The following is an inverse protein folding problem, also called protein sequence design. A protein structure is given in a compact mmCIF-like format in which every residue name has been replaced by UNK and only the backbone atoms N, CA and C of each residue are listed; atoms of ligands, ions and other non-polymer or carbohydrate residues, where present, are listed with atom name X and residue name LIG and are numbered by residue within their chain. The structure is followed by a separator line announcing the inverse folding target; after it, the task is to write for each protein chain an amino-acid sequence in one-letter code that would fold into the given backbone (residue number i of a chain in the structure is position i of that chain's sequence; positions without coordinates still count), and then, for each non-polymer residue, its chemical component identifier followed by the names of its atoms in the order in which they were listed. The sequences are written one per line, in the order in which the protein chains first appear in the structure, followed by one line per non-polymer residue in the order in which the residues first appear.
data_IF_459606228308
#
_entry.id   IF_459606228308
#
_cell.length_a   1.000
_cell.length_b   1.000
_cell.length_c   1.000
_cell.angle_alpha   90.00
_cell.angle_beta   90.00
_cell.angle_gamma   90.00
#
_symmetry.space_group_name_H-M   'P 1'
#
loop_
_entity.id
_entity.type
_entity.pdbx_description
1 polymer ?
#
# COMPACT_ATOMS: atom_id res chain seq x y z
N UNK A 1 0.46 13.16 -8.89
CA UNK A 1 0.26 12.51 -10.07
C UNK A 1 -1.53 12.10 -9.88
N UNK A 2 -2.14 13.26 -11.11
CA UNK A 2 -3.56 12.63 -11.30
C UNK A 2 -3.24 11.68 -12.33
N UNK A 3 -3.75 10.36 -10.83
CA UNK A 3 -4.39 9.37 -12.05
C UNK A 3 -5.45 9.34 -12.60
N UNK A 4 -5.25 9.64 -13.99
CA UNK A 4 -6.66 9.48 -14.64
C UNK A 4 -7.48 8.59 -14.19
N UNK A 5 -8.70 8.39 -14.22
CA UNK A 5 -9.82 7.79 -13.74
C UNK A 5 -9.75 6.50 -14.74
N UNK A 6 -9.23 4.97 -13.80
CA UNK A 6 -9.40 3.75 -14.69
C UNK A 6 -10.58 3.54 -15.02
N UNK A 7 -10.97 2.79 -16.04
CA UNK A 7 -12.24 2.33 -16.45
C UNK A 7 -12.65 0.78 -15.59
N UNK A 8 -13.44 0.30 -15.60
CA UNK A 8 -13.70 -0.70 -14.71
C UNK A 8 -13.11 -2.22 -15.78
N UNK A 9 -13.15 -2.15 -17.18
CA UNK A 9 -12.72 -3.38 -17.46
C UNK A 9 -10.94 -3.27 -17.65
N UNK A 10 -10.13 -1.98 -17.56
CA UNK A 10 -8.72 -1.75 -17.47
C UNK A 10 -8.50 -2.50 -15.73
N UNK A 11 -9.63 -2.05 -14.90
CA UNK A 11 -9.36 -2.26 -13.35
C UNK A 11 -9.08 -3.81 -13.55
N UNK A 12 -10.19 -4.34 -13.77
CA UNK A 12 -10.42 -6.30 -14.43
C UNK A 12 -9.13 -6.52 -15.06
N UNK A 13 -8.36 -5.95 -15.86
CA UNK A 13 -7.17 -6.53 -16.46
C UNK A 13 -6.08 -6.77 -15.52
N UNK A 14 -6.19 -5.38 -15.13
CA UNK A 14 -5.12 -5.18 -14.03
C UNK A 14 -5.66 -6.52 -12.65
N UNK A 15 -6.73 -6.60 -12.31
CA UNK A 15 -6.94 -8.47 -11.35
C UNK A 15 -6.33 -9.47 -12.03
N UNK A 16 -6.87 -9.71 -13.25
CA UNK A 16 -6.35 -10.85 -14.10
C UNK A 16 -5.09 -11.05 -13.80
N UNK A 17 -4.35 -9.99 -14.44
CA UNK A 17 -2.71 -9.82 -14.79
C UNK A 17 -2.15 -10.17 -13.72
N UNK A 18 -2.60 -10.49 -12.30
CA UNK A 18 -1.86 -10.78 -11.14
C UNK A 18 -1.80 -11.96 -10.81
N UNK A 19 -0.20 -11.91 -10.42
CA UNK A 19 -0.26 -13.95 -9.95
C UNK A 19 -0.38 -14.26 -8.77
N UNK A 20 -1.72 -14.92 -8.87
CA UNK A 20 -2.41 -14.83 -7.94
C UNK A 20 -2.28 -16.58 -7.03
N UNK A 21 -1.59 -17.68 -7.96
CA UNK A 21 -1.24 -19.07 -7.54
C UNK A 21 0.62 -19.08 -7.54
N UNK A 22 1.25 -17.74 -8.00
CA UNK A 22 2.50 -17.28 -8.62
C UNK A 22 3.40 -18.39 -7.22
N UNK A 23 4.74 -18.00 -7.93
CA UNK A 23 5.94 -18.32 -7.27
C UNK A 23 5.51 -17.20 -5.93
N UNK A 24 5.81 -18.66 -4.67
CA UNK A 24 5.99 -18.20 -3.39
C UNK A 24 7.28 -16.99 -3.31
N UNK A 25 7.58 -17.74 -3.93
CA UNK A 25 9.11 -16.49 -3.71
C UNK A 25 9.11 -14.67 -4.07
N UNK A 26 7.97 -14.37 -5.05
CA UNK A 26 7.40 -12.95 -5.43
C UNK A 26 6.87 -12.73 -4.34
N UNK A 27 6.20 -13.31 -3.27
CA UNK A 27 5.03 -12.64 -2.04
C UNK A 27 6.22 -12.62 -1.10
N UNK A 28 7.02 -13.47 -0.96
CA UNK A 28 8.18 -13.83 0.02
C UNK A 28 9.18 -12.29 -0.24
N UNK A 29 9.91 -12.11 -1.42
CA UNK A 29 10.57 -10.75 -1.50
C UNK A 29 9.77 -9.68 -1.59
N UNK A 30 8.29 -9.35 -1.66
CA UNK A 30 7.88 -8.39 -1.68
C UNK A 30 7.32 -7.82 0.29
N UNK A 31 7.51 -9.09 0.93
CA UNK A 31 6.77 -9.37 2.49
C UNK A 31 6.85 -7.89 2.79
N UNK A 32 8.09 -7.04 2.93
CA UNK A 32 7.55 -5.47 3.26
C UNK A 32 6.85 -4.71 3.07
N UNK A 33 6.67 -4.19 1.74
CA UNK A 33 5.90 -3.13 1.00
C UNK A 33 4.50 -4.24 1.12
N UNK A 34 4.36 -5.26 0.96
CA UNK A 34 2.44 -5.75 1.75
C UNK A 34 2.39 -5.49 2.67
N UNK A 35 2.90 -5.92 3.61
CA UNK A 35 2.39 -5.50 4.49
C UNK A 35 2.38 -3.95 5.34
N UNK A 36 2.66 -3.56 4.68
CA UNK A 36 2.47 -1.78 4.54
C UNK A 36 1.40 -1.56 3.64
N UNK A 37 1.38 -1.83 2.47
CA UNK A 37 0.11 -1.67 1.80
C UNK A 37 -1.10 -2.02 2.42
N UNK A 38 -1.25 -3.28 3.06
CA UNK A 38 -1.98 -3.85 3.99
C UNK A 38 -2.81 -3.30 5.15
N UNK A 39 -1.60 -2.64 5.68
CA UNK A 39 -2.00 -1.94 7.02
C UNK A 39 -2.72 -0.58 6.45
N UNK A 40 -2.18 0.38 5.45
CA UNK A 40 -2.79 1.34 4.88
C UNK A 40 -3.82 1.13 4.15
N UNK A 41 -4.15 -0.18 3.85
CA UNK A 41 -6.27 -0.98 3.24
C UNK A 41 -6.74 -0.76 4.62
N UNK A 42 -6.12 -1.10 5.60
CA UNK A 42 -6.94 -1.37 7.23
C UNK A 42 -7.03 0.24 7.30
N UNK A 43 -6.65 0.73 7.60
CA UNK A 43 -6.54 2.39 7.36
C UNK A 43 -7.62 2.96 7.12
N UNK A 44 -7.67 3.09 5.39
CA UNK A 44 -8.42 3.30 4.53
C UNK A 44 -9.68 3.19 4.73
N UNK A 45 -9.67 1.69 4.84
CA UNK A 45 -11.23 0.79 5.04
C UNK A 45 -11.83 1.14 6.61
N UNK A 46 -10.67 1.62 7.47
CA UNK A 46 -11.78 2.08 8.86
C UNK A 46 -11.99 3.83 8.58
N UNK A 47 -11.84 4.57 7.52
CA UNK A 47 -11.91 5.89 7.35
C UNK A 47 -13.11 5.61 6.71
N UNK A 48 -13.31 4.98 5.86
CA UNK A 48 -14.70 4.59 4.84
C UNK A 48 -15.55 3.94 5.84
N UNK A 49 -15.43 2.73 6.71
CA UNK A 49 -16.40 2.64 7.70
C UNK A 49 -16.87 3.30 8.74
N UNK A 50 -16.16 4.28 9.21
CA UNK A 50 -16.44 5.23 10.35
C UNK A 50 -17.35 6.32 9.02
N UNK A 51 -17.17 6.69 8.11
CA UNK A 51 -17.81 7.63 7.56
C UNK A 51 -19.01 7.10 7.12
N UNK A 52 -19.19 6.13 6.58
CA UNK A 52 -20.55 5.24 5.96
C UNK A 52 -21.31 5.03 7.07
N UNK A 53 -20.90 4.69 8.35
CA UNK A 53 -21.89 3.98 9.49
C UNK A 53 -21.49 2.86 9.43
N UNK A 54 -20.40 1.83 8.56
CA UNK A 54 -20.71 0.46 8.26
C UNK A 54 -19.11 -0.36 8.95
N UNK A 55 -18.70 0.27 10.23
CA UNK A 55 -18.22 -0.21 10.97
C UNK A 55 -18.56 -1.66 10.98
N UNK A 56 -19.25 -2.26 11.83
CA UNK A 56 -19.69 -3.79 11.36
C UNK A 56 -19.02 -4.70 10.31
N UNK A 57 -18.95 -3.84 9.35
CA UNK A 57 -18.18 -4.44 7.85
C UNK A 57 -16.75 -4.42 7.78
N UNK A 58 -16.47 -3.70 8.64
CA UNK A 58 -14.82 -3.56 8.44
C UNK A 58 -14.49 -5.07 8.99
N UNK A 59 -12.77 -5.44 8.51
CA UNK A 59 -12.08 -4.93 7.51
C UNK A 59 -12.40 -4.63 5.98
N UNK A 60 -13.13 -6.11 5.82
CA UNK A 60 -13.06 -6.50 4.35
C UNK A 60 -14.48 -6.20 3.21
N UNK A 61 -14.87 -5.35 2.97
CA UNK A 61 -16.36 -4.80 2.68
C UNK A 61 -16.41 -4.15 1.09
N UNK A 62 -17.31 -3.83 0.41
CA UNK A 62 -17.34 -2.98 -0.51
C UNK A 62 -17.91 -1.93 -0.40
N UNK A 63 -16.88 -1.02 -0.52
CA UNK A 63 -17.82 0.78 -0.06
C UNK A 63 -18.54 0.97 -0.70
N UNK A 64 -18.92 0.73 -2.39
CA UNK A 64 -19.78 1.13 -3.55
C UNK A 64 -21.18 0.02 -2.82
N UNK A 65 -20.91 -0.52 -1.70
CA UNK A 65 -22.60 -0.62 -1.35
C UNK A 65 -23.26 0.23 -0.45
N UNK A 66 -22.58 0.83 -0.02
CA UNK A 66 -23.20 2.10 1.02
C UNK A 66 -22.84 3.44 0.17
N UNK A 67 -22.49 3.75 -1.09
CA UNK A 67 -22.26 4.39 -1.54
C UNK A 67 -23.73 4.80 -2.77
N UNK A 68 -23.47 3.80 -3.52
CA UNK A 68 -24.68 3.20 -4.72
C UNK A 68 -24.95 2.02 -4.45
N UNK A 69 -25.88 1.88 -3.80
CA UNK A 69 -27.41 0.37 -3.63
C UNK A 69 -27.13 0.00 -5.00
N UNK A 70 -26.41 -1.40 -5.51
CA UNK A 70 -27.03 -1.75 -7.02
C UNK A 70 -26.01 -1.35 -7.99
N UNK A 71 -24.92 -0.29 -7.82
CA UNK A 71 -24.24 -0.15 -9.07
C UNK A 71 -23.47 -1.56 -9.30
N UNK A 72 -23.49 -1.38 -10.48
CA UNK A 72 -22.56 -2.49 -11.18
C UNK A 72 -22.04 -2.35 -12.55
N UNK A 73 -20.74 -2.75 -12.91
CA UNK A 73 -20.27 -2.43 -14.08
C UNK A 73 -21.29 -3.56 -15.07
N UNK A 74 -20.59 -2.89 -17.01
CA UNK A 74 -21.63 -3.47 -18.04
C UNK A 74 -21.37 -5.08 -17.41
N UNK A 75 -22.09 -5.47 -18.19
CA UNK A 75 -22.46 -6.97 -17.90
C UNK A 75 -21.83 -7.81 -18.47
N UNK A 76 -20.86 -7.74 -19.78
CA UNK A 76 -19.31 -8.25 -20.01
C UNK A 76 -18.01 -8.04 -18.61
N UNK A 77 -18.27 -7.09 -17.89
CA UNK A 77 -16.73 -6.59 -17.13
C UNK A 77 -17.97 -7.54 -16.23
N UNK A 78 -18.53 -8.08 -15.17
CA UNK A 78 -19.40 -8.43 -14.19
C UNK A 78 -19.22 -9.59 -14.58
N UNK A 79 -19.36 -10.51 -15.67
CA UNK A 79 -19.59 -11.95 -16.50
C UNK A 79 -18.37 -12.45 -16.18
N UNK A 80 -17.02 -11.49 -16.61
CA UNK A 80 -15.58 -11.47 -16.61
C UNK A 80 -14.92 -11.71 -15.41
N UNK A 81 -15.06 -10.95 -14.31
CA UNK A 81 -14.75 -10.45 -13.13
C UNK A 81 -15.55 -11.79 -12.37
N UNK A 82 -16.53 -12.06 -12.21
CA UNK A 82 -17.31 -13.50 -11.83
C UNK A 82 -16.50 -14.85 -11.86
N UNK A 83 -16.36 -15.21 -13.33
CA UNK A 83 -15.47 -16.07 -13.85
C UNK A 83 -14.13 -16.24 -13.23
N UNK A 84 -13.37 -14.92 -13.58
CA UNK A 84 -12.18 -14.89 -13.00
C UNK A 84 -12.40 -14.98 -11.07
N UNK A 85 -13.19 -14.74 -10.25
CA UNK A 85 -13.00 -14.98 -9.10
C UNK A 85 -13.20 -16.43 -8.70
N UNK A 86 -14.22 -17.25 -9.34
CA UNK A 86 -14.48 -18.50 -9.55
C UNK A 86 -13.69 -19.43 -9.60
N UNK A 87 -12.58 -18.85 -10.45
CA UNK A 87 -11.50 -19.81 -10.70
C UNK A 87 -10.01 -19.34 -10.40
N UNK A 88 -9.90 -17.92 -9.71
CA UNK A 88 -8.81 -17.97 -9.72
C UNK A 88 -8.67 -17.09 -8.20
N UNK A 89 -9.30 -16.13 -7.57
CA UNK A 89 -9.16 -16.06 -6.39
C UNK A 89 -9.26 -16.71 -5.14
N UNK A 90 -8.71 -16.92 -4.45
CA UNK A 90 -8.27 -17.68 -3.05
C UNK A 90 -9.38 -18.00 -1.91
N UNK A 91 -9.76 -16.93 -1.74
CA UNK A 91 -10.72 -16.24 -0.25
C UNK A 91 -11.60 -15.24 -0.65
N UNK A 92 -13.04 -15.73 -0.37
CA UNK A 92 -14.36 -14.75 -0.23
C UNK A 92 -13.81 -13.83 0.37
N UNK A 93 -13.04 -13.28 1.25
CA UNK A 93 -12.63 -11.68 1.37
C UNK A 93 -11.99 -10.88 0.12
N UNK A 94 -10.97 -11.87 0.03
CA UNK A 94 -10.40 -11.36 -1.44
C UNK A 94 -11.04 -10.81 -2.54
N UNK A 95 -12.18 -12.12 -2.66
CA UNK A 95 -13.17 -11.72 -3.84
C UNK A 95 -14.24 -10.52 -3.35
N UNK A 96 -14.34 -9.99 -2.21
CA UNK A 96 -15.23 -9.04 -2.10
C UNK A 96 -14.40 -7.86 -2.37
N UNK A 97 -13.16 -7.39 -1.59
CA UNK A 97 -12.67 -6.39 -2.27
C UNK A 97 -12.55 -6.20 -3.44
N UNK A 98 -12.05 -7.26 -4.51
CA UNK A 98 -12.17 -7.39 -5.90
C UNK A 98 -13.25 -6.50 -6.74
N UNK A 99 -14.34 -7.41 -6.08
CA UNK A 99 -15.56 -6.99 -6.69
C UNK A 99 -15.83 -5.42 -6.51
N UNK A 100 -15.89 -5.23 -5.04
CA UNK A 100 -15.23 -3.41 -4.66
C UNK A 100 -14.53 -3.04 -5.44
N UNK A 101 -13.47 -2.91 -5.43
CA UNK A 101 -12.35 -2.18 -6.71
C UNK A 101 -13.03 -2.11 -7.78
N UNK A 102 -13.53 -2.85 -8.63
CA UNK A 102 -14.28 -2.57 -10.34
C UNK A 102 -15.65 -1.85 -10.37
N UNK A 103 -16.45 -1.76 -8.99
CA UNK A 103 -17.40 -1.32 -8.37
C UNK A 103 -17.27 0.37 -8.50
N UNK A 104 -15.72 0.57 -7.73
CA UNK A 104 -15.25 1.57 -7.13
C UNK A 104 -14.52 3.03 -8.52
N UNK A 105 -13.99 1.85 -9.62
CA UNK A 105 -14.29 2.53 -10.74
C UNK A 105 -15.05 2.62 -11.94
N UNK A 106 -16.30 2.04 -11.44
CA UNK A 106 -17.66 2.71 -12.35
C UNK A 106 -17.91 3.95 -11.71
N UNK A 107 -17.95 4.06 -9.89
CA UNK A 107 -18.47 5.26 -9.58
C UNK A 107 -17.29 6.35 -9.63
N UNK A 108 -15.87 5.72 -9.91
CA UNK A 108 -15.43 7.10 -10.28
C UNK A 108 -15.16 7.25 -11.35
N UNK A 109 -15.63 6.71 -12.42
CA UNK A 109 -15.93 7.29 -13.58
C UNK A 109 -17.28 8.12 -14.01
N UNK A 110 -18.13 7.47 -13.39
CA UNK A 110 -19.87 8.46 -12.78
C UNK A 110 -19.04 9.92 -12.76
N UNK A 111 -18.60 9.88 -11.23
CA UNK A 111 -18.21 11.19 -10.99
C UNK A 111 -17.19 12.30 -11.55
N UNK A 112 -16.51 11.80 -12.59
CA UNK A 112 -15.35 12.20 -13.43
C UNK A 112 -16.34 13.00 -14.99
N UNK A 113 -17.62 12.31 -14.92
CA UNK A 113 -18.50 12.82 -16.03
C UNK A 113 -18.84 14.21 -15.36
N UNK A 114 -18.33 14.98 -15.16
CA UNK A 114 -19.16 16.27 -15.33
C UNK A 114 -19.88 16.50 -16.18
N UNK A 115 -20.91 17.70 -15.64
CA UNK A 115 -22.65 17.00 -16.29
C UNK A 115 -22.47 18.23 -17.51
N UNK A 116 -22.54 17.13 -18.53
CA UNK A 116 -23.83 17.22 -19.41
C UNK A 116 -24.34 18.33 -19.70
N UNK A 117 -24.50 18.82 -20.94
CA UNK A 117 -25.79 19.96 -21.19
C UNK A 117 -26.56 19.99 -20.27
N UNK A 118 -27.45 21.11 -20.91
CA UNK A 118 -28.72 21.56 -19.85
C UNK A 118 -29.95 20.49 -19.96
N UNK A 119 -30.28 19.48 -18.84
CA UNK A 119 -31.44 19.14 -19.51
C UNK A 119 -31.23 17.91 -18.40
N UNK A 120 -30.18 17.08 -17.48
CA UNK A 120 -29.79 16.78 -16.54
C UNK A 120 -29.70 17.01 -15.27
N UNK A 121 -30.42 18.16 -14.63
CA UNK A 121 -30.33 19.08 -13.61
C UNK A 121 -30.86 18.03 -12.49
N UNK A 122 -32.26 17.28 -12.58
CA UNK A 122 -33.13 16.47 -11.73
C UNK A 122 -32.89 15.14 -10.92
N UNK A 123 -31.51 15.36 -11.08
CA UNK A 123 -31.20 14.43 -10.09
C UNK A 123 -30.39 14.57 -8.80
N UNK A 124 -30.62 15.53 -7.74
CA UNK A 124 -29.88 16.28 -7.27
C UNK A 124 -28.51 15.79 -6.51
N UNK A 125 -28.71 14.37 -6.26
CA UNK A 125 -27.74 13.89 -4.51
C UNK A 125 -27.29 12.68 -5.35
N UNK A 126 -26.66 12.71 -6.29
CA UNK A 126 -25.81 10.64 -6.38
C UNK A 126 -24.58 10.42 -6.27
N UNK A 127 -24.15 11.76 -6.34
CA UNK A 127 -22.27 11.41 -6.26
C UNK A 127 -21.35 12.61 -5.57
N UNK A 128 -21.31 13.30 -4.82
CA UNK A 128 -20.34 14.13 -4.11
C UNK A 128 -19.55 12.69 -3.36
N UNK A 129 -18.71 12.33 -3.96
CA UNK A 129 -18.12 11.32 -2.70
C UNK A 129 -17.55 12.32 -2.07
N UNK A 130 -17.09 11.62 -0.78
CA UNK A 130 -16.35 12.33 0.52
C UNK A 130 -14.86 12.41 0.25
N UNK A 131 -13.88 13.21 0.78
CA UNK A 131 -12.79 13.64 0.60
C UNK A 131 -11.85 13.01 1.74
N UNK A 132 -12.22 11.53 1.15
CA UNK A 132 -11.55 10.23 1.55
C UNK A 132 -10.33 9.53 0.53
N UNK A 133 -9.16 9.27 0.78
CA UNK A 133 -8.00 8.48 0.12
C UNK A 133 -8.65 7.58 -0.32
N UNK A 134 -8.83 6.78 -1.65
CA UNK A 134 -9.01 5.58 -2.44
C UNK A 134 -8.78 4.38 -1.79
N UNK A 135 -9.96 4.03 -1.33
CA UNK A 135 -10.12 2.49 -0.90
C UNK A 135 -9.20 1.49 -0.94
N UNK A 136 -9.00 0.93 -2.21
CA UNK A 136 -8.74 -0.29 -3.32
C UNK A 136 -6.99 0.27 -3.52
N UNK A 137 -6.97 0.59 -3.91
CA UNK A 137 -5.54 1.42 -4.10
C UNK A 137 -4.31 0.36 -3.88
N UNK A 138 -4.30 0.93 -2.18
CA UNK A 138 -3.22 -0.37 -1.63
C UNK A 138 -3.42 -1.52 -1.53
N UNK A 139 -4.51 -2.34 -1.34
CA UNK A 139 -4.74 -3.39 -1.49
C UNK A 139 -4.77 -4.32 -3.43
N UNK A 140 -4.94 -2.94 -4.41
CA UNK A 140 -4.36 -3.43 -5.59
C UNK A 140 -2.64 -3.55 -5.73
N UNK A 141 -2.05 -2.70 -5.38
CA UNK A 141 -0.09 -2.45 -5.52
C UNK A 141 -0.35 -3.93 -4.33
N UNK A 142 -0.92 -4.23 -3.78
CA UNK A 142 -0.49 -5.20 -2.36
C UNK A 142 -0.42 -6.98 -3.42
N UNK A 143 -1.90 -6.83 -4.10
CA UNK A 143 -1.99 -8.25 -4.72
C UNK A 143 -0.95 -8.37 -6.29
N UNK A 144 -0.63 -7.09 -6.99
CA UNK A 144 0.08 -7.17 -7.84
C UNK A 144 1.39 -7.54 -7.52
N UNK A 145 1.92 -7.68 -6.02
CA UNK A 145 3.49 -8.10 -5.42
C UNK A 145 3.18 -9.30 -4.84
N UNK A 146 2.23 -10.39 -5.04
CA UNK A 146 2.22 -11.62 -4.77
C UNK A 146 1.24 -12.01 -4.15
N UNK A 147 0.15 -11.59 -4.98
CA UNK A 147 -1.58 -12.44 -4.68
C UNK A 147 -1.88 -11.91 -3.76
N UNK A 148 -3.21 -12.55 -3.59
CA UNK A 148 -4.37 -12.25 -2.10
C UNK A 148 -3.32 -12.51 -0.72
N UNK A 149 -4.11 -12.87 0.41
CA UNK A 149 -4.50 -12.74 1.74
C UNK A 149 -5.24 -14.07 2.02
N UNK A 150 -4.85 -14.26 3.41
CA UNK A 150 -6.06 -15.07 4.03
C UNK A 150 -6.27 -14.75 5.54
N UNK A 151 -7.52 -15.26 5.85
CA UNK A 151 -7.83 -14.47 7.36
C UNK A 151 -8.35 -15.14 8.14
N UNK A 152 -7.61 -15.41 9.43
CA UNK A 152 -7.99 -16.31 10.39
C UNK A 152 -8.17 -15.62 11.55
N UNK A 153 -6.89 -16.20 13.20
CA UNK A 153 -6.34 -14.74 14.05
C UNK A 153 -6.02 -13.86 13.27
N UNK A 154 -4.97 -14.09 12.21
CA UNK A 154 -4.41 -12.85 11.91
C UNK A 154 -4.57 -12.87 10.14
N UNK A 155 -4.26 -11.70 9.84
CA UNK A 155 -3.98 -11.25 7.99
C UNK A 155 -2.63 -11.89 7.64
N UNK A 156 -2.97 -13.10 7.32
CA UNK A 156 -1.88 -13.89 6.83
C UNK A 156 -1.17 -13.48 5.39
N UNK A 157 -0.32 -12.91 4.74
CA UNK A 157 0.46 -12.21 3.58
C UNK A 157 1.58 -13.56 3.35
N UNK A 158 0.96 -14.98 3.64
CA UNK A 158 1.94 -15.28 2.70
C UNK A 158 3.47 -15.50 3.27
N UNK A 159 3.76 -15.58 4.38
CA UNK A 159 5.10 -14.98 4.93
C UNK A 159 5.11 -14.47 6.59
N UNK A 160 3.75 -13.07 6.64
CA UNK A 160 3.76 -12.65 7.52
C UNK A 160 2.62 -12.12 7.84
N UNK A 161 2.36 -12.47 9.14
CA UNK A 161 1.10 -12.06 9.97
C UNK A 161 1.21 -10.79 10.22
N UNK A 162 -0.20 -10.16 10.00
CA UNK A 162 -0.73 -8.58 10.56
C UNK A 162 -1.75 -9.18 11.28
N UNK A 163 -1.64 -8.39 12.49
CA UNK A 163 -2.86 -8.41 13.31
C UNK A 163 -4.12 -7.49 12.67
N UNK A 164 -5.22 -7.58 12.56
CA UNK A 164 -6.18 -7.27 12.50
C UNK A 164 -6.17 -5.58 12.99
N UNK A 165 -6.03 -5.54 14.60
CA UNK A 165 -5.92 -4.39 15.01
C UNK A 165 -7.56 -4.53 15.59
N UNK A 166 -7.71 -3.16 15.93
CA UNK A 166 -9.26 -2.40 16.37
C UNK A 166 -9.59 -1.22 14.87
N UNK A 167 -10.67 -1.10 15.16
CA UNK A 167 -11.05 0.39 13.86
C UNK A 167 -10.60 1.51 14.40
N UNK A 168 -11.02 1.28 15.60
CA UNK A 168 -10.03 2.80 16.50
C UNK A 168 -8.48 2.78 16.52
N UNK A 169 -7.78 1.77 16.72
CA UNK A 169 -6.23 1.83 16.15
C UNK A 169 -5.75 2.26 14.73
N UNK A 170 -6.29 1.33 13.84
CA UNK A 170 -6.33 1.58 12.34
C UNK A 170 -6.53 3.04 12.06
N UNK A 171 -8.07 3.84 12.34
CA UNK A 171 -8.43 5.37 12.48
C UNK A 171 -6.86 6.06 12.90
N UNK A 172 -6.11 5.49 14.01
CA UNK A 172 -4.89 6.38 14.83
C UNK A 172 -3.81 6.32 13.74
N UNK A 173 -3.69 5.48 12.88
CA UNK A 173 -2.09 4.68 12.34
C UNK A 173 -1.49 5.83 11.86
N UNK A 174 -0.48 5.88 11.75
CA UNK A 174 0.31 6.88 10.77
C UNK A 174 -0.03 6.13 9.33
N UNK A 175 -0.38 7.65 8.33
CA UNK A 175 -0.79 7.12 7.07
C UNK A 175 0.67 6.44 6.26
N UNK A 176 0.75 5.34 5.58
CA UNK A 176 1.52 5.18 4.39
C UNK A 176 1.40 5.33 2.78
N UNK A 177 1.65 6.77 2.39
CA UNK A 177 0.90 7.34 1.05
C UNK A 177 1.68 6.81 -0.06
N UNK A 178 2.84 6.10 0.20
CA UNK A 178 3.92 5.43 -1.11
C UNK A 178 3.37 4.60 -1.88
N UNK A 179 2.83 4.96 -2.95
CA UNK A 179 2.44 4.29 -4.35
C UNK A 179 3.80 4.01 -5.50
N UNK A 180 4.24 4.54 -5.54
CA UNK A 180 5.70 4.75 -6.19
C UNK A 180 6.48 3.30 -6.11
N UNK A 181 6.05 2.52 -7.51
CA UNK A 181 6.80 0.68 -7.23
C UNK A 181 8.26 0.73 -7.35
N UNK A 182 9.15 1.67 -7.68
CA UNK A 182 10.64 2.02 -6.78
C UNK A 182 10.73 2.13 -5.74
N UNK A 183 10.10 2.89 -4.68
CA UNK A 183 10.19 2.82 -3.53
C UNK A 183 10.09 1.35 -2.74
N UNK A 184 8.38 0.98 -2.77
CA UNK A 184 8.04 -0.17 -2.37
C UNK A 184 9.49 -1.06 -3.25
N UNK A 185 10.24 -1.18 -4.26
CA UNK A 185 11.18 -2.24 -4.61
C UNK A 185 12.72 -1.80 -3.63
N UNK A 186 12.68 -1.04 -3.13
CA UNK A 186 13.65 -0.49 -2.65
C UNK A 186 13.58 -0.60 -0.78
N UNK A 187 11.86 -0.70 -0.13
CA UNK A 187 11.94 -1.04 0.97
C UNK A 187 12.15 -2.57 0.95
N UNK A 188 12.27 -3.50 -0.02
CA UNK A 188 11.98 -4.82 -0.66
C UNK A 188 13.72 -5.36 -0.39
N UNK A 189 14.27 -4.55 -1.51
CA UNK A 189 15.43 -4.84 -1.90
C UNK A 189 16.41 -5.90 -0.90
N UNK A 190 16.51 -7.25 -0.55
CA UNK A 190 17.34 -7.31 0.35
C UNK A 190 16.99 -7.84 1.58
N UNK A 191 15.66 -7.36 1.72
CA UNK A 191 14.99 -6.96 3.30
C UNK A 191 14.77 -8.33 3.91
N UNK A 192 16.07 -9.28 4.22
CA UNK A 192 15.72 -10.33 5.41
C UNK A 192 15.76 -10.19 6.61
N UNK A 193 15.01 -10.83 7.36
CA UNK A 193 14.81 -11.00 8.70
C UNK A 193 14.43 -9.74 9.44
N UNK A 194 14.95 -9.18 11.08
CA UNK A 194 14.16 -7.93 11.36
C UNK A 194 15.24 -6.76 10.81
N UNK A 195 14.62 -5.35 10.44
CA UNK A 195 14.94 -4.43 10.24
C UNK A 195 14.95 -3.24 10.95
N UNK A 196 15.66 -2.70 11.32
CA UNK A 196 15.23 -1.47 12.22
C UNK A 196 16.18 0.09 11.53
N UNK A 197 15.54 1.02 10.66
CA UNK A 197 15.72 1.92 9.88
C UNK A 197 16.76 3.34 11.41
N UNK A 198 17.51 3.83 10.56
CA UNK A 198 17.76 4.95 10.87
C UNK A 198 18.44 6.13 9.95
N UNK A 199 17.65 8.07 10.56
CA UNK A 199 17.70 8.51 9.62
C UNK A 199 19.20 9.18 10.58
N UNK A 200 20.28 9.73 9.60
CA UNK A 200 21.65 10.44 10.19
C UNK A 200 20.81 11.87 9.81
N UNK A 201 21.14 12.61 11.20
CA UNK A 201 21.11 13.74 10.92
C UNK A 201 22.15 14.52 11.87
N UNK A 202 22.03 16.40 11.77
CA UNK A 202 22.76 17.10 12.25
C UNK A 202 22.06 18.50 12.43
N UNK A 203 22.82 19.65 12.65
CA UNK A 203 22.10 20.62 12.89
C UNK A 203 21.52 21.36 10.95
N UNK A 204 21.43 20.70 10.21
CA UNK A 204 21.37 21.28 9.20
C UNK A 204 20.53 19.98 8.52
N UNK A 205 20.31 19.16 8.84
CA UNK A 205 19.87 18.09 8.93
C UNK A 205 18.48 17.38 9.79
N UNK A 206 17.51 17.82 10.18
CA UNK A 206 16.50 17.52 11.23
C UNK A 206 15.68 15.77 10.75
N UNK A 207 15.62 15.07 11.81
CA UNK A 207 14.68 13.69 11.34
C UNK A 207 13.37 14.01 10.25
N UNK A 208 12.84 15.41 9.97
CA UNK A 208 12.19 15.44 8.80
C UNK A 208 12.72 15.53 7.74
N UNK A 209 13.79 15.95 7.64
CA UNK A 209 14.71 15.84 6.01
C UNK A 209 16.31 15.51 6.66
N UNK A 210 16.38 14.40 6.84
CA UNK A 210 17.36 13.91 7.27
C UNK A 210 19.01 14.05 6.12
N UNK A 211 20.06 13.57 6.17
CA UNK A 211 21.28 13.68 5.24
C UNK A 211 20.95 12.28 4.56
N UNK A 212 20.54 11.28 5.01
CA UNK A 212 20.43 9.39 4.27
C UNK A 212 19.65 8.98 5.44
N UNK A 213 19.72 7.86 5.03
CA UNK A 213 18.97 6.74 5.87
C UNK A 213 20.19 5.55 5.65
N UNK A 214 19.84 4.97 6.80
CA UNK A 214 20.61 3.68 6.95
C UNK A 214 19.70 2.71 7.75
N UNK A 215 19.91 0.99 7.33
CA UNK A 215 19.11 0.25 8.10
C UNK A 215 20.04 -0.64 8.70
N UNK A 216 19.67 -1.32 9.25
CA UNK A 216 20.21 -2.49 10.13
C UNK A 216 19.16 -3.84 10.05
N UNK A 217 19.71 -5.02 9.80
CA UNK A 217 19.37 -6.14 9.12
C UNK A 217 19.79 -6.75 10.48
N UNK A 218 18.83 -8.25 10.77
CA UNK A 218 19.31 -8.69 11.72
C UNK A 218 18.57 -10.57 11.41
N UNK A 219 19.58 -11.04 10.67
CA UNK A 219 19.39 -12.24 9.63
C UNK A 219 19.61 -13.78 10.76
N UNK A 220 18.82 -15.02 10.62
CA UNK A 220 19.07 -15.70 11.05
C UNK A 220 19.43 -15.69 12.64
N UNK A 221 19.33 -17.00 13.10
CA UNK A 221 18.77 -17.56 14.76
C UNK A 221 20.00 -16.68 15.12
N UNK A 222 21.27 -16.36 14.73
CA UNK A 222 22.37 -16.42 15.71
C UNK A 222 22.32 -14.23 15.71
N UNK A 223 21.30 -14.18 14.86
CA UNK A 223 21.19 -12.40 14.80
C UNK A 223 21.96 -11.70 14.32
N UNK A 224 22.95 -12.54 12.98
CA UNK A 224 23.89 -11.87 12.20
C UNK A 224 23.58 -10.34 11.86
N UNK A 225 24.40 -9.28 11.59
CA UNK A 225 23.86 -7.85 11.91
C UNK A 225 24.39 -7.45 10.17
N UNK A 226 23.64 -6.92 9.96
CA UNK A 226 24.25 -6.26 8.56
C UNK A 226 23.49 -4.65 8.13
N UNK A 227 24.64 -3.83 8.18
CA UNK A 227 24.53 -2.81 8.44
C UNK A 227 23.96 -2.19 6.69
N UNK A 228 23.46 -1.00 6.00
CA UNK A 228 23.36 -0.75 5.02
C UNK A 228 23.15 0.64 5.26
N UNK A 229 23.48 1.35 3.47
CA UNK A 229 22.76 3.08 3.48
C UNK A 229 22.35 2.96 2.20
N UNK A 230 21.17 3.46 2.10
CA UNK A 230 20.50 4.02 1.10
C UNK A 230 21.29 4.94 -0.05
N UNK A 231 21.94 4.85 -0.76
CA UNK A 231 22.65 5.45 -1.61
C UNK A 231 22.17 6.12 -2.66
N UNK A 232 23.00 7.51 -3.27
CA UNK A 232 22.89 7.81 -4.28
C UNK A 232 22.46 7.23 -5.61
N UNK A 233 23.01 5.98 -5.74
CA UNK A 233 22.89 5.28 -6.47
C UNK A 233 21.68 4.49 -6.60
N UNK A 234 20.39 5.00 -6.04
CA UNK A 234 19.04 4.59 -5.66
C UNK A 234 18.81 2.80 -5.26
N UNK A 235 20.21 2.33 -4.15
CA UNK A 235 19.57 1.37 -3.73
C UNK A 235 20.31 1.16 -2.32
N UNK A 236 20.49 0.06 -1.77
CA UNK A 236 20.96 -0.44 -0.52
C UNK A 236 22.19 -1.20 -0.39
N UNK A 237 23.32 -0.39 -0.01
CA UNK A 237 24.87 -0.47 -0.02
C UNK A 237 25.56 -0.90 1.33
N UNK A 238 26.43 -1.88 1.58
CA UNK A 238 27.04 -2.26 2.85
C UNK A 238 27.66 -0.97 3.45
N UNK A 239 27.76 -0.78 4.56
CA UNK A 239 28.33 0.03 5.46
C UNK A 239 28.37 0.16 6.57
N UNK A 240 29.56 0.81 7.34
CA UNK A 240 30.01 0.50 8.46
C UNK A 240 29.38 1.55 9.47
N UNK A 241 29.23 2.11 8.86
CA UNK A 241 28.09 3.44 9.66
C UNK A 241 27.81 3.07 11.24
N UNK A 242 26.99 2.57 11.55
CA UNK A 242 26.35 2.29 12.60
C UNK A 242 27.02 1.32 13.84
N UNK A 243 28.52 0.33 13.20
CA UNK A 243 29.07 -0.23 14.19
C UNK A 243 30.23 0.74 14.27
N UNK A 244 30.79 1.66 13.90
CA UNK A 244 31.86 2.81 13.69
C UNK A 244 30.90 3.73 14.95
N UNK A 245 30.13 3.97 14.91
CA UNK A 245 29.09 4.98 16.25
C UNK A 245 29.04 4.08 17.35
N UNK A 246 28.55 2.86 17.14
CA UNK A 246 29.09 2.23 18.34
C UNK A 246 30.18 1.87 19.07
N UNK A 247 31.75 2.50 18.40
CA UNK A 247 33.19 2.22 18.58
C UNK A 247 33.26 3.81 19.12
N UNK A 248 32.02 4.47 19.33
CA UNK A 248 32.37 6.09 19.49
C UNK A 248 32.51 7.13 18.47
N UNK A 249 32.60 6.91 16.68
CA UNK A 249 33.04 7.59 16.36
C UNK A 249 31.82 8.12 15.41
N UNK A 250 31.31 9.47 16.78
CA UNK A 250 30.21 10.19 16.32
C UNK A 250 30.13 11.59 15.45
N UNK A 251 30.81 11.44 14.28
CA UNK A 251 30.82 13.11 13.37
C UNK A 251 29.07 12.97 13.31
N UNK A 252 28.05 12.30 13.05
CA UNK A 252 26.62 12.56 12.48
C UNK A 252 26.02 11.85 13.42
N UNK A 253 25.28 12.58 14.01
CA UNK A 253 24.10 11.95 14.75
C UNK A 253 23.35 10.78 13.74
N UNK A 254 22.36 10.02 14.50
CA UNK A 254 21.43 9.22 14.11
C UNK A 254 20.14 8.69 15.41
N UNK A 255 18.90 9.19 14.42
CA UNK A 255 18.06 8.21 15.27
C UNK A 255 17.20 7.41 14.28
N UNK A 256 16.23 6.55 15.57
CA UNK A 256 15.79 5.13 14.85
C UNK A 256 14.47 5.95 14.44
N UNK A 257 13.96 5.48 12.89
CA UNK A 257 12.97 5.93 12.36
C UNK A 257 12.06 4.88 12.11
N UNK A 258 10.59 5.22 11.48
CA UNK A 258 9.83 4.58 11.24
C UNK A 258 9.76 3.73 9.84
N UNK A 259 9.71 2.35 9.67
CA UNK A 259 9.69 2.30 8.08
C UNK A 259 8.72 3.43 7.16
N UNK A 260 7.26 3.47 7.62
CA UNK A 260 7.05 4.65 7.13
C UNK A 260 8.08 6.15 6.77
N UNK A 261 8.42 6.07 7.71
CA UNK A 261 9.46 7.55 7.10
C UNK A 261 10.70 7.03 6.66
N UNK A 262 11.36 6.14 6.49
CA UNK A 262 12.02 5.54 5.68
C UNK A 262 11.32 5.73 4.11
N UNK A 263 10.32 4.81 3.92
CA UNK A 263 9.88 4.69 2.47
C UNK A 263 9.64 6.79 2.08
N UNK A 264 9.34 7.78 3.01
CA UNK A 264 8.70 8.63 2.50
C UNK A 264 10.43 9.79 2.09
N UNK A 265 11.30 9.42 2.79
CA UNK A 265 12.68 9.59 2.33
C UNK A 265 13.59 9.09 0.58
N UNK A 266 13.04 7.30 0.79
CA UNK A 266 13.14 7.11 -0.17
C UNK A 266 12.78 7.49 -1.15
N UNK A 267 11.41 7.61 -1.68
CA UNK A 267 10.48 8.46 -2.68
C UNK A 267 10.90 9.95 -2.73
N UNK A 268 11.01 10.71 -1.60
CA UNK A 268 11.90 11.73 -1.81
C UNK A 268 13.17 12.09 -2.55
N UNK A 269 13.93 11.21 -2.24
CA UNK A 269 15.39 11.08 -2.98
C UNK A 269 15.17 10.42 -4.28
N UNK A 270 14.42 9.88 -4.73
CA UNK A 270 14.50 8.86 -5.62
C UNK A 270 13.79 9.96 -6.99
N UNK A 271 13.10 10.09 -6.49
CA UNK A 271 12.15 11.62 -7.30
C UNK A 271 12.60 12.72 -7.18
N UNK A 272 13.56 13.09 -6.81
CA UNK A 272 15.14 14.57 -6.87
C UNK A 272 15.67 13.83 -7.80
N UNK A 273 16.46 12.15 -7.98
CA UNK A 273 17.43 11.92 -8.46
C UNK A 273 17.36 11.75 -10.26
N UNK A 274 15.67 11.16 -10.29
CA UNK A 274 15.12 10.74 -11.36
C UNK A 274 14.86 11.91 -12.35
N UNK A 275 14.55 13.17 -11.65
CA UNK A 275 14.29 14.89 -12.21
C UNK A 275 15.51 15.22 -12.86
N UNK A 276 16.59 14.86 -12.61
CA UNK A 276 17.90 15.26 -12.45
C UNK A 276 18.89 14.73 -12.99
N UNK A 277 18.46 13.75 -13.55
CA UNK A 277 19.04 12.57 -14.74
C UNK A 277 18.59 12.67 -16.14
#
# INVERSE_FOLDING_TARGET
MTTGTESPAALLERLVSVDWYGDWDVAVSHTRSRALLMREYLRRAALWARELGAEPEWPFFDVTEFLALGLRADARVEDELERFLAGKVPTPSTARTCRGAVRWAVLRQAADKRPGPPGLRDAPDLLHLPDLPDPYEPLLLMYERGGGYSVEEFIDLYGVMIPHGTLESNLRAEPFLTTDPFTLDALDQGAVGRITYYAKIDEGHPRSSPRGIVRRRRVGREATTYDEAFTRNLRWEPTEYLCRCELGHNEVDHVEITEIEAARFIEHVSRRLRRTA
#
